data_IF_330209218678
#
_entry.id   IF_330209218678
#
_cell.length_a   1.000
_cell.length_b   1.000
_cell.length_c   1.000
_cell.angle_alpha   90.00
_cell.angle_beta   90.00
_cell.angle_gamma   90.00
#
_symmetry.space_group_name_H-M   'P 1'
#
loop_
_entity.id
_entity.type
_entity.pdbx_description
1 polymer ?
#
# COMPACT_ATOMS: atom_id res chain seq x y z
N UNK A 1 2.59 16.22 11.28
CA UNK A 1 2.00 15.65 9.36
C UNK A 1 2.35 16.72 8.50
N UNK A 2 3.48 15.78 7.84
CA UNK A 2 4.32 16.30 6.32
C UNK A 2 4.02 15.30 5.17
N UNK A 3 3.14 15.75 4.37
CA UNK A 3 3.52 14.95 3.16
C UNK A 3 4.55 15.22 2.48
N UNK A 4 5.44 13.73 2.11
CA UNK A 4 6.67 13.86 1.38
C UNK A 4 6.07 13.49 -0.16
N UNK A 5 7.14 13.67 -0.68
CA UNK A 5 7.15 12.87 -2.18
C UNK A 5 7.59 11.70 -2.08
N UNK A 6 6.64 10.71 -2.34
CA UNK A 6 6.91 8.80 -2.65
C UNK A 6 7.27 8.81 -4.18
N UNK A 7 6.51 9.05 -4.95
CA UNK A 7 6.34 8.48 -6.34
C UNK A 7 6.16 9.57 -7.44
N UNK A 8 6.27 9.44 -8.84
CA UNK A 8 5.02 10.18 -9.65
C UNK A 8 4.20 9.02 -9.88
N UNK A 9 2.95 9.37 -10.17
CA UNK A 9 2.14 8.25 -10.93
C UNK A 9 2.42 7.76 -12.01
N UNK A 10 3.19 7.53 -12.75
CA UNK A 10 3.36 6.83 -13.61
C UNK A 10 4.22 5.78 -13.03
N UNK A 11 4.72 5.78 -11.96
CA UNK A 11 5.94 4.81 -11.07
C UNK A 11 4.60 3.85 -10.72
N UNK A 12 3.63 4.29 -10.73
CA UNK A 12 2.18 3.16 -10.13
C UNK A 12 1.14 3.15 -10.78
N UNK A 13 1.46 2.21 -11.63
CA UNK A 13 0.63 1.11 -13.47
C UNK A 13 -0.74 1.06 -12.44
N UNK A 14 -1.51 1.03 -13.04
CA UNK A 14 -3.02 0.81 -12.62
C UNK A 14 -3.01 -0.82 -12.33
N UNK A 15 -3.71 -1.58 -11.39
CA UNK A 15 -3.81 -2.42 -10.80
C UNK A 15 -2.59 -3.32 -10.29
N UNK A 16 -1.39 -1.98 -10.13
CA UNK A 16 0.33 -2.79 -9.65
C UNK A 16 0.07 -1.83 -8.40
N UNK A 17 1.21 -3.00 -7.42
CA UNK A 17 1.48 -2.20 -5.94
C UNK A 17 3.12 -1.94 -6.81
N UNK A 18 3.86 -0.82 -5.91
CA UNK A 18 5.11 -0.80 -5.42
C UNK A 18 5.67 -0.86 -4.55
N UNK A 19 6.32 -0.85 -3.69
CA UNK A 19 7.11 -0.73 -2.51
C UNK A 19 8.24 0.95 -2.53
N UNK A 20 8.09 1.66 -1.97
CA UNK A 20 8.93 3.13 -1.89
C UNK A 20 8.75 3.54 -0.31
N UNK A 21 10.20 3.80 -0.04
CA UNK A 21 10.66 4.49 1.15
C UNK A 21 10.26 5.57 1.57
N UNK A 22 9.50 6.14 2.91
CA UNK A 22 8.89 7.50 2.86
C UNK A 22 9.93 8.04 4.64
N UNK A 23 10.72 8.73 4.55
CA UNK A 23 11.13 9.22 6.01
C UNK A 23 11.08 7.85 7.04
N UNK A 24 12.00 6.91 6.03
CA UNK A 24 12.76 5.68 6.78
C UNK A 24 11.56 4.59 6.81
N UNK A 25 10.32 4.50 6.09
CA UNK A 25 9.12 4.07 6.44
C UNK A 25 8.85 3.15 5.05
N UNK A 26 8.84 1.77 4.87
CA UNK A 26 8.29 1.37 4.12
C UNK A 26 7.20 1.23 3.69
N UNK A 27 6.33 1.53 2.51
CA UNK A 27 5.21 1.64 2.11
C UNK A 27 4.79 0.98 0.66
N UNK A 28 3.76 0.44 0.86
CA UNK A 28 3.17 0.02 -0.20
C UNK A 28 2.13 0.92 -1.13
N UNK A 29 2.63 1.76 -2.36
CA UNK A 29 1.30 2.42 -3.23
C UNK A 29 0.89 1.10 -4.44
N UNK A 30 -0.71 1.74 -4.01
CA UNK A 30 -1.34 1.08 -4.72
C UNK A 30 -2.28 1.63 -5.62
N UNK A 31 -2.20 1.35 -6.78
CA UNK A 31 -3.02 2.03 -7.79
C UNK A 31 -4.19 1.06 -8.29
N UNK A 32 -5.60 1.49 -7.45
CA UNK A 32 -6.52 0.60 -7.90
C UNK A 32 -7.74 1.87 -8.72
N UNK A 33 -7.95 1.41 -9.85
CA UNK A 33 -8.80 2.24 -11.30
C UNK A 33 -8.13 3.55 -10.79
N UNK A 34 -7.03 3.92 -10.70
CA UNK A 34 -6.78 5.60 -11.17
C UNK A 34 -6.31 5.93 -10.01
N UNK A 35 -6.96 5.07 -8.48
CA UNK A 35 -6.79 6.06 -7.23
C UNK A 35 -5.53 5.32 -6.46
N UNK A 36 -4.41 6.33 -6.51
CA UNK A 36 -3.51 5.89 -5.68
C UNK A 36 -3.61 6.14 -4.25
N UNK A 37 -3.06 4.23 -3.43
CA UNK A 37 -3.71 4.31 -2.09
C UNK A 37 -2.39 3.68 -1.30
N UNK A 38 -1.98 4.52 -0.23
CA UNK A 38 -0.52 3.74 0.74
C UNK A 38 -1.19 3.45 2.07
N UNK A 39 -0.09 2.05 1.85
CA UNK A 39 -0.10 1.06 3.01
C UNK A 39 0.99 1.05 3.43
N UNK A 40 1.12 0.20 4.87
CA UNK A 40 2.60 -0.20 5.64
C UNK A 40 3.12 -1.49 4.78
N UNK A 41 4.14 -1.60 4.16
CA UNK A 41 4.55 -2.71 2.97
C UNK A 41 4.91 -3.64 4.28
N UNK A 42 4.06 -4.69 5.18
CA UNK A 42 3.68 -5.09 5.98
C UNK A 42 2.66 -6.12 6.41
N UNK A 43 3.05 -7.74 6.26
CA UNK A 43 1.85 -8.63 6.09
C UNK A 43 1.72 -8.74 7.72
N UNK A 44 0.80 -8.46 8.44
CA UNK A 44 0.58 -8.23 9.64
C UNK A 44 0.25 -9.76 10.08
N UNK A 45 0.41 -10.69 9.19
CA UNK A 45 0.32 -12.33 9.47
C UNK A 45 1.96 -12.46 9.99
N UNK A 46 2.89 -12.46 9.49
CA UNK A 46 4.45 -12.76 9.18
C UNK A 46 5.28 -11.50 9.35
N UNK A 47 5.10 -10.69 9.16
CA UNK A 47 5.62 -9.50 8.94
C UNK A 47 6.71 -9.73 7.64
N UNK A 48 6.29 -10.09 6.56
CA UNK A 48 6.72 -10.25 5.15
C UNK A 48 6.58 -9.03 4.29
N UNK A 49 7.24 -9.37 2.84
CA UNK A 49 6.99 -7.74 2.27
C UNK A 49 5.37 -7.72 1.80
N UNK A 50 4.72 -7.18 1.76
CA UNK A 50 3.19 -6.80 1.42
C UNK A 50 3.09 -6.18 -0.05
N UNK A 51 4.03 -5.23 -0.25
CA UNK A 51 4.24 -4.80 -1.82
C UNK A 51 4.42 -5.43 -2.78
N UNK A 52 5.18 -6.91 -2.10
CA UNK A 52 5.64 -7.81 -3.13
C UNK A 52 4.34 -8.83 -4.22
N UNK A 53 3.38 -8.76 -3.70
CA UNK A 53 1.94 -9.21 -3.57
C UNK A 53 1.27 -8.77 -4.87
N UNK A 54 0.17 -9.39 -4.68
CA UNK A 54 -0.93 -9.05 -5.72
C UNK A 54 -1.39 -8.35 -5.62
N UNK A 55 -2.15 -7.11 -6.43
CA UNK A 55 -3.35 -6.01 -6.29
C UNK A 55 -4.72 -7.13 -6.94
N UNK A 56 -5.49 -6.77 -5.81
CA UNK A 56 -6.61 -7.63 -6.36
C UNK A 56 -7.97 -6.99 -6.12
N UNK A 57 -7.78 -6.16 -7.47
CA UNK A 57 -9.48 -4.95 -7.10
C UNK A 57 -8.50 -3.81 -5.80
N UNK A 58 -8.93 -4.01 -5.16
CA UNK A 58 -9.14 -3.04 -3.88
C UNK A 58 -8.25 -3.76 -2.31
N UNK A 59 -7.56 -5.22 -2.80
CA UNK A 59 -7.10 -6.25 -1.99
C UNK A 59 -5.91 -5.98 -2.08
N UNK A 60 -4.69 -6.32 -1.51
CA UNK A 60 -3.53 -6.69 -1.83
C UNK A 60 -3.19 -7.69 -0.92
N UNK A 61 -2.92 -8.90 -1.79
CA UNK A 61 -2.80 -10.02 -1.39
C UNK A 61 -1.23 -10.56 -0.58
N UNK A 62 -0.88 -11.00 0.50
CA UNK A 62 0.60 -11.32 0.89
C UNK A 62 0.97 -12.33 -0.06
N UNK A 63 1.99 -12.10 -0.74
CA UNK A 63 2.59 -13.67 -1.63
C UNK A 63 2.86 -14.84 -0.65
N UNK A 64 3.25 -14.90 0.22
CA UNK A 64 3.86 -15.56 1.22
C UNK A 64 2.29 -16.70 1.42
N UNK A 65 1.14 -16.22 2.05
CA UNK A 65 0.31 -17.34 2.52
C UNK A 65 -1.57 -17.21 2.16
N UNK A 66 -1.15 -15.71 1.31
CA UNK A 66 -2.56 -15.49 0.80
C UNK A 66 -3.29 -14.45 1.49
N UNK A 67 -2.62 -14.13 2.47
CA UNK A 67 -4.15 -13.05 3.40
C UNK A 67 -3.88 -11.63 2.49
N UNK A 68 -5.30 -11.00 2.71
CA UNK A 68 -5.47 -10.17 2.12
C UNK A 68 -5.51 -8.86 2.72
N UNK A 69 -5.57 -7.33 2.61
CA UNK A 69 -5.95 -6.94 3.17
C UNK A 69 -6.95 -5.46 2.04
N UNK A 70 -7.75 -5.23 2.60
CA UNK A 70 -8.72 -3.85 1.94
C UNK A 70 -7.35 -2.35 1.76
N UNK A 71 -6.53 -2.07 0.73
CA UNK A 71 -5.86 -0.89 0.61
C UNK A 71 -6.60 0.30 0.75
N UNK A 72 -7.60 0.23 1.02
CA UNK A 72 -8.20 1.94 1.62
C UNK A 72 -8.34 1.61 2.97
N UNK A 73 -8.97 0.46 3.35
CA UNK A 73 -9.20 1.06 5.06
C UNK A 73 -8.35 0.34 5.92
N UNK A 74 -7.27 -0.82 5.08
CA UNK A 74 -6.26 -1.96 5.67
C UNK A 74 -7.02 -3.08 6.45
N UNK A 75 -8.33 -2.90 6.09
CA UNK A 75 -8.91 -4.11 6.78
C UNK A 75 -8.83 -5.06 6.38
N UNK A 76 -8.46 -6.86 7.57
CA UNK A 76 -8.33 -8.17 6.98
C UNK A 76 -9.61 -8.36 5.80
N UNK A 77 -9.34 -8.83 4.78
CA UNK A 77 -10.37 -10.05 3.75
C UNK A 77 -9.75 -10.95 3.83
N UNK A 78 -9.19 -11.56 4.26
CA UNK A 78 -8.45 -12.92 4.43
C UNK A 78 -7.56 -13.43 5.53
N UNK A 79 -8.00 -14.62 5.60
CA UNK A 79 -6.73 -15.43 6.61
C UNK A 79 -5.91 -15.79 5.87
N UNK A 80 -4.64 -15.92 6.29
CA UNK A 80 -3.91 -16.16 8.36
C UNK A 80 -4.36 -14.93 8.54
N UNK A 81 -4.34 -13.56 8.17
CA UNK A 81 -4.12 -12.60 8.62
C UNK A 81 -5.28 -12.51 9.69
N UNK A 82 -5.00 -11.50 10.77
CA UNK A 82 -5.89 -11.36 12.05
C UNK A 82 -6.37 -9.98 12.40
N UNK A 83 -5.20 -8.55 12.02
CA UNK A 83 -4.82 -7.85 12.37
C UNK A 83 -4.60 -6.99 11.45
N UNK A 84 -5.26 -5.74 11.07
CA UNK A 84 -5.35 -4.48 10.02
C UNK A 84 -4.23 -4.32 10.09
N UNK A 85 -3.54 -3.58 8.74
CA UNK A 85 -2.37 -2.91 8.33
C UNK A 85 -2.73 -1.49 8.77
N UNK A 86 -1.40 -0.74 8.97
CA UNK A 86 -1.43 0.81 8.81
C UNK A 86 -1.76 1.20 7.04
N UNK A 87 -2.56 2.24 7.65
CA UNK A 87 -2.51 2.82 5.94
C UNK A 87 -2.25 4.33 6.16
N UNK A 88 -1.72 5.04 5.38
CA UNK A 88 -1.33 6.38 4.93
C UNK A 88 -2.00 7.39 4.30
N UNK A 89 -2.13 8.46 4.72
CA UNK A 89 -2.62 9.54 3.71
C UNK A 89 -2.03 9.44 2.49
N UNK A 90 -2.83 9.95 1.62
CA UNK A 90 -1.65 9.89 0.03
C UNK A 90 -2.93 11.29 -0.44
N UNK A 91 -1.50 11.93 -0.87
CA UNK A 91 -2.13 13.61 -1.83
C UNK A 91 -1.95 13.57 -3.19
N UNK A 92 -2.44 13.72 -4.39
CA UNK A 92 -1.80 13.35 -5.64
C UNK A 92 -1.49 14.95 -5.89
N UNK A 93 -0.46 15.51 -6.28
CA UNK A 93 -0.07 17.06 -7.00
C UNK A 93 0.49 17.29 -8.09
N UNK A 94 -0.27 17.47 -9.65
CA UNK A 94 -0.63 17.08 -10.72
C UNK A 94 -0.37 15.92 -11.09
N UNK A 95 1.23 14.94 -11.32
CA UNK A 95 1.69 13.48 -11.54
C UNK A 95 2.79 12.82 -10.60
N UNK A 96 2.59 14.15 -9.09
CA UNK A 96 3.38 13.75 -8.16
C UNK A 96 2.47 13.03 -7.02
N UNK A 97 3.07 11.70 -6.45
CA UNK A 97 2.48 11.45 -5.25
C UNK A 97 3.15 11.48 -4.02
N UNK A 98 2.17 12.15 -3.14
CA UNK A 98 2.81 12.72 -1.27
C UNK A 98 2.44 11.53 -0.66
N UNK A 99 3.28 11.40 0.23
CA UNK A 99 2.47 10.34 1.47
C UNK A 99 2.78 11.03 2.89
N UNK A 100 1.76 10.95 3.49
CA UNK A 100 2.28 10.99 5.19
C UNK A 100 2.21 9.77 6.00
N UNK A 101 3.29 10.00 6.62
CA UNK A 101 3.56 8.53 7.36
C UNK A 101 3.20 8.71 8.75
N UNK A 102 3.46 10.17 9.21
CA UNK A 102 3.04 10.17 10.59
C UNK A 102 2.01 9.65 11.10
#
# INVERSE_FOLDING_TARGET
MAFEKAANVADVPEGQAIVVEVDDEEVALCNVNGEIYAVANLCTHDGGPLGEGCLLGDQIECPRHGARFDVRTGAVKALPAILPIPTYEVEVRGDEVFVDVE
#
